data_IF_756478589437
#
_entry.id   IF_756478589437
#
_cell.length_a   1.000
_cell.length_b   1.000
_cell.length_c   1.000
_cell.angle_alpha   90.00
_cell.angle_beta   90.00
_cell.angle_gamma   90.00
#
_symmetry.space_group_name_H-M   'P 1'
#
loop_
_entity.id
_entity.type
_entity.pdbx_description
1 polymer ?
#
# COMPACT_ATOMS: atom_id res chain seq x y z
N UNK A 1 -18.02 4.41 0.35
CA UNK A 1 -16.56 4.06 1.33
C UNK A 1 -16.64 3.92 3.09
N UNK A 2 -16.24 2.27 3.11
CA UNK A 2 -15.87 2.09 4.42
C UNK A 2 -14.76 2.66 5.25
N UNK A 3 -14.82 3.23 6.75
CA UNK A 3 -13.73 3.78 7.51
C UNK A 3 -13.51 2.55 8.87
N UNK A 4 -12.19 2.20 8.67
CA UNK A 4 -12.26 1.92 9.73
C UNK A 4 -10.83 2.43 11.15
N UNK A 5 -10.42 2.23 12.22
CA UNK A 5 -9.71 1.99 13.09
C UNK A 5 -8.18 1.87 12.74
N UNK A 6 -7.35 2.11 13.20
CA UNK A 6 -5.93 1.66 12.92
C UNK A 6 -5.63 1.87 14.15
N UNK A 7 -5.16 1.02 15.03
CA UNK A 7 -4.75 1.59 16.69
C UNK A 7 -3.64 2.41 16.48
N UNK A 8 -3.60 3.64 17.39
CA UNK A 8 -2.54 4.64 17.22
C UNK A 8 -2.74 5.67 16.44
N UNK A 9 -4.00 5.61 15.73
CA UNK A 9 -4.45 6.33 14.87
C UNK A 9 -5.94 7.37 14.99
N UNK A 10 -6.00 8.78 14.78
CA UNK A 10 -6.89 9.37 16.61
C UNK A 10 -8.43 9.33 15.16
N UNK A 11 -7.80 8.87 14.14
CA UNK A 11 -9.04 9.38 13.13
C UNK A 11 -9.74 7.85 12.52
N UNK A 12 -10.67 7.71 12.03
CA UNK A 12 -11.51 6.83 11.20
C UNK A 12 -10.14 6.67 9.54
N UNK A 13 -10.23 5.42 9.20
CA UNK A 13 -9.05 5.78 7.83
C UNK A 13 -10.00 5.16 6.72
N UNK A 14 -9.96 5.64 5.77
CA UNK A 14 -10.80 5.27 4.35
C UNK A 14 -9.73 3.88 3.71
N UNK A 15 -10.97 2.72 3.74
CA UNK A 15 -9.99 1.08 3.25
C UNK A 15 -9.42 1.36 1.68
N UNK A 16 -9.36 2.77 1.03
CA UNK A 16 -8.50 2.95 -0.20
C UNK A 16 -7.20 4.33 0.68
N UNK A 17 -6.28 3.98 0.31
CA UNK A 17 -5.43 5.10 0.71
C UNK A 17 -4.79 5.47 -0.81
N UNK A 18 -4.88 6.65 -1.48
CA UNK A 18 -4.50 7.44 -2.32
C UNK A 18 -3.16 7.54 -2.29
N UNK A 19 -2.60 7.03 -3.32
CA UNK A 19 -0.82 6.69 -3.19
C UNK A 19 -0.03 8.42 -4.30
N UNK A 20 0.62 8.62 -3.67
CA UNK A 20 1.25 9.88 -4.60
C UNK A 20 2.72 9.48 -5.14
N UNK A 21 2.90 8.27 -4.87
CA UNK A 21 4.03 7.90 -5.76
C UNK A 21 3.84 7.71 -7.39
N UNK A 22 3.70 8.89 -7.98
CA UNK A 22 3.19 9.28 -9.33
C UNK A 22 3.30 10.80 -9.94
N UNK A 23 2.94 10.61 -11.07
CA UNK A 23 2.50 12.27 -11.54
C UNK A 23 1.21 12.58 -11.24
N UNK A 24 0.88 14.05 -10.56
CA UNK A 24 2.40 15.36 -10.83
C UNK A 24 3.02 15.33 -9.60
N UNK A 25 3.00 14.73 -8.78
CA UNK A 25 3.46 14.70 -7.45
C UNK A 25 5.17 14.53 -6.80
N UNK A 26 5.49 13.39 -7.81
CA UNK A 26 6.90 12.89 -7.78
C UNK A 26 7.64 14.26 -8.22
N UNK A 27 7.37 14.71 -8.97
CA UNK A 27 7.67 15.79 -9.83
C UNK A 27 7.45 17.22 -8.90
N UNK A 28 6.86 17.67 -8.03
CA UNK A 28 6.70 18.83 -7.48
C UNK A 28 5.28 19.67 -8.09
N UNK A 29 4.65 19.02 -9.18
CA UNK A 29 3.68 19.57 -9.65
C UNK A 29 2.48 19.83 -8.79
N UNK A 30 2.00 20.92 -9.51
CA UNK A 30 0.11 20.94 -8.72
C UNK A 30 -0.97 19.79 -8.89
N UNK A 31 -1.41 19.05 -7.85
CA UNK A 31 -1.81 18.39 -7.74
C UNK A 31 -3.59 18.86 -7.01
N UNK A 32 -3.21 19.72 -6.43
CA UNK A 32 -4.67 20.53 -5.59
C UNK A 32 -6.16 20.05 -6.03
N UNK A 33 -6.31 20.25 -7.40
CA UNK A 33 -7.38 20.03 -7.81
C UNK A 33 -7.94 18.25 -8.12
N UNK A 34 -6.51 17.76 -8.72
CA UNK A 34 -7.14 15.93 -8.48
C UNK A 34 -7.13 15.49 -7.18
N UNK A 35 -6.35 16.55 -5.90
CA UNK A 35 -6.51 16.10 -4.45
C UNK A 35 -8.27 16.15 -3.76
N UNK A 36 -8.27 17.58 -4.03
CA UNK A 36 -9.80 18.14 -3.66
C UNK A 36 -10.58 17.34 -4.12
N UNK A 37 -10.64 16.27 -5.91
CA UNK A 37 -11.45 15.38 -6.22
C UNK A 37 -11.07 14.55 -5.53
N UNK A 38 -10.25 13.51 -5.48
CA UNK A 38 -9.70 12.36 -4.63
C UNK A 38 -10.34 12.36 -3.57
N UNK A 39 -10.46 13.44 -2.48
CA UNK A 39 -11.31 13.52 -1.32
C UNK A 39 -12.24 14.04 -0.98
N UNK A 40 -13.01 14.48 -1.94
CA UNK A 40 -14.51 14.36 -2.14
C UNK A 40 -15.48 13.04 -2.59
N UNK A 41 -14.49 11.87 -2.94
CA UNK A 41 -15.00 11.32 -3.16
C UNK A 41 -14.72 9.69 -1.55
N UNK A 42 -14.53 10.49 -0.65
CA UNK A 42 -14.57 10.07 1.06
C UNK A 42 -12.93 9.49 1.07
N UNK A 43 -12.15 9.59 0.08
CA UNK A 43 -10.82 8.95 0.86
C UNK A 43 -10.22 10.15 1.79
N UNK A 44 -9.70 9.60 3.07
CA UNK A 44 -9.09 10.73 3.64
C UNK A 44 -7.78 10.00 4.03
N UNK A 45 -7.29 9.14 3.47
CA UNK A 45 -5.95 8.64 3.73
C UNK A 45 -4.72 8.73 2.37
N UNK A 46 -3.76 9.11 2.70
CA UNK A 46 -2.72 9.32 1.78
C UNK A 46 -1.39 8.47 1.73
N UNK A 47 -0.71 7.75 1.03
CA UNK A 47 0.13 7.69 0.87
C UNK A 47 1.23 8.10 0.27
N UNK A 48 2.66 8.30 0.81
CA UNK A 48 3.36 8.92 0.28
C UNK A 48 5.20 8.45 1.10
N UNK A 49 5.86 8.89 1.14
CA UNK A 49 7.61 8.33 1.39
C UNK A 49 8.58 9.42 0.73
N UNK A 50 9.40 9.69 2.08
CA UNK A 50 10.59 10.33 2.14
C UNK A 50 11.60 10.49 0.91
N UNK A 51 11.08 8.88 0.19
CA UNK A 51 12.13 8.98 -1.34
C UNK A 51 11.46 8.95 -2.26
N UNK A 52 10.12 9.19 -2.46
CA UNK A 52 8.98 9.60 -3.41
C UNK A 52 9.09 11.57 -4.02
N UNK A 53 10.56 11.57 -4.02
CA UNK A 53 11.13 13.05 -4.30
C UNK A 53 10.47 13.84 -3.75
N UNK A 54 9.45 14.69 -4.24
CA UNK A 54 8.84 16.05 -4.11
C UNK A 54 7.63 15.70 -3.44
N UNK A 55 6.80 14.35 -3.90
CA UNK A 55 5.42 13.76 -3.46
C UNK A 55 5.08 14.42 -2.22
N UNK A 56 5.58 14.35 -1.11
CA UNK A 56 5.37 14.76 -0.09
C UNK A 56 5.10 16.17 0.19
N UNK A 57 6.01 16.80 -0.47
CA UNK A 57 5.58 18.69 -0.36
C UNK A 57 4.35 18.81 -1.58
N UNK A 58 4.26 18.30 -2.62
CA UNK A 58 3.06 18.75 -3.04
C UNK A 58 1.54 18.03 -2.66
N UNK A 59 1.24 17.05 -1.41
CA UNK A 59 0.96 16.28 -0.82
C UNK A 59 0.30 17.30 0.37
N UNK A 60 1.68 17.88 1.28
CA UNK A 60 1.95 19.16 1.89
C UNK A 60 1.41 20.47 1.64
N UNK A 61 1.81 21.16 0.64
CA UNK A 61 1.28 22.17 0.17
C UNK A 61 -0.83 22.11 -0.26
N UNK A 62 -1.26 21.14 -0.80
CA UNK A 62 -2.87 20.85 -0.47
C UNK A 62 -2.89 20.75 0.99
N UNK A 63 -2.34 20.22 2.00
CA UNK A 63 -3.12 19.63 3.12
C UNK A 63 -3.12 21.33 3.98
N UNK A 64 -2.08 22.42 3.61
CA UNK A 64 -1.98 23.49 4.37
C UNK A 64 -2.90 24.43 3.36
N UNK A 65 -2.52 24.20 2.30
CA UNK A 65 -3.66 25.44 1.46
C UNK A 65 -4.93 25.06 1.92
N UNK A 66 -5.68 23.92 2.31
CA UNK A 66 -7.01 23.78 1.73
C UNK A 66 -7.41 23.59 3.61
N UNK A 67 -6.54 23.89 4.83
CA UNK A 67 -6.55 23.98 6.37
C UNK A 67 -6.78 22.52 6.57
N UNK A 68 -6.79 21.35 6.36
CA UNK A 68 -7.30 20.28 6.35
C UNK A 68 -6.44 19.10 6.99
N UNK A 69 -5.25 18.70 7.76
CA UNK A 69 -4.53 18.19 8.39
C UNK A 69 -5.08 17.50 9.31
N UNK A 70 -6.32 17.91 9.84
CA UNK A 70 -6.82 17.62 11.27
C UNK A 70 -7.80 16.61 10.85
N UNK A 71 -7.90 16.15 9.12
CA UNK A 71 -9.11 15.46 8.44
C UNK A 71 -8.43 14.41 7.76
N UNK A 72 -7.12 14.36 7.42
CA UNK A 72 -6.46 13.60 6.74
C UNK A 72 -5.73 12.59 7.28
N UNK A 73 -5.30 11.43 7.10
CA UNK A 73 -4.93 10.52 7.56
C UNK A 73 -3.32 10.15 6.22
N UNK A 74 -2.24 10.52 7.26
CA UNK A 74 -0.64 10.67 6.16
C UNK A 74 -0.30 9.63 6.77
N UNK A 75 0.04 8.25 5.83
CA UNK A 75 1.00 7.14 5.95
C UNK A 75 2.44 8.07 4.91
N UNK A 76 3.50 8.06 5.53
CA UNK A 76 4.76 8.17 5.08
C UNK A 76 5.92 7.42 5.47
N UNK A 77 6.86 7.01 5.03
CA UNK A 77 7.66 6.33 4.48
C UNK A 77 9.17 6.75 5.25
N UNK A 78 10.48 6.19 5.72
CA UNK A 78 11.73 6.28 6.12
C UNK A 78 12.63 5.52 6.00
N UNK A 79 13.65 4.96 6.25
CA UNK A 79 14.80 4.40 5.41
C UNK A 79 14.78 4.04 4.52
N UNK A 80 14.52 4.37 3.42
CA UNK A 80 14.71 3.60 1.96
C UNK A 80 16.46 3.89 2.06
N UNK A 81 16.95 2.74 1.15
CA UNK A 81 18.52 2.85 0.34
C UNK A 81 18.54 4.08 -0.14
N UNK A 82 19.82 4.26 0.03
CA UNK A 82 20.60 5.09 -1.22
C UNK A 82 20.26 4.91 -2.63
N UNK A 83 20.88 5.75 -3.38
CA UNK A 83 20.97 5.25 -4.49
C UNK A 83 21.81 4.49 -4.77
N UNK A 84 22.91 4.76 -4.03
CA UNK A 84 24.24 3.91 -4.05
C UNK A 84 24.16 2.20 -3.12
N UNK A 85 22.79 2.10 -2.70
CA UNK A 85 22.85 0.88 -1.96
C UNK A 85 23.36 1.16 -0.58
N UNK A 86 23.29 1.90 0.68
CA UNK A 86 23.96 2.42 1.47
C UNK A 86 22.33 2.14 2.22
N UNK A 87 22.34 1.03 3.17
CA UNK A 87 21.62 0.71 4.75
C UNK A 87 21.28 2.05 4.84
N UNK A 88 20.36 2.53 5.72
CA UNK A 88 19.45 3.64 6.58
C UNK A 88 18.87 3.33 7.64
N UNK A 89 18.50 2.55 7.91
CA UNK A 89 18.14 1.49 9.12
C UNK A 89 18.98 1.70 10.30
N UNK A 90 18.80 3.15 11.19
CA UNK A 90 19.51 3.66 11.86
C UNK A 90 18.94 4.48 12.71
N UNK A 91 18.88 5.11 13.79
CA UNK A 91 18.31 6.14 14.15
C UNK A 91 18.61 7.77 13.79
N UNK A 92 19.99 8.27 13.58
CA UNK A 92 20.34 9.61 12.63
C UNK A 92 19.47 9.32 11.64
N UNK A 93 19.23 8.00 10.59
CA UNK A 93 18.76 8.73 9.42
C UNK A 93 17.18 8.11 9.25
N UNK A 94 16.47 7.65 10.25
CA UNK A 94 15.10 7.83 10.52
C UNK A 94 14.59 9.27 11.02
N UNK A 95 15.70 9.58 11.72
CA UNK A 95 15.41 11.32 12.34
C UNK A 95 15.52 12.32 11.49
N UNK A 96 16.55 12.09 10.70
CA UNK A 96 16.52 13.26 9.60
C UNK A 96 15.77 12.87 8.40
N UNK A 97 14.99 11.63 7.92
CA UNK A 97 14.27 11.57 7.61
C UNK A 97 12.69 11.95 7.90
N UNK A 98 12.31 11.94 8.91
CA UNK A 98 11.30 12.10 9.96
C UNK A 98 11.20 13.92 10.01
N UNK A 99 12.18 14.93 10.14
CA UNK A 99 12.25 16.24 10.00
C UNK A 99 12.29 16.80 8.62
N UNK A 100 12.61 15.98 7.25
CA UNK A 100 12.39 16.16 6.51
C UNK A 100 11.24 16.11 5.75
N UNK A 101 10.12 14.95 6.11
CA UNK A 101 8.57 14.31 5.48
C UNK A 101 7.99 15.97 6.60
N UNK A 102 8.23 16.04 7.70
CA UNK A 102 7.36 17.13 8.35
C UNK A 102 7.40 18.42 7.88
N UNK A 103 8.78 18.54 7.50
CA UNK A 103 9.13 20.36 6.80
C UNK A 103 8.39 19.95 5.37
N UNK A 104 8.02 19.28 4.63
CA UNK A 104 7.94 18.98 3.24
C UNK A 104 6.05 18.65 3.16
N UNK A 105 5.66 18.24 4.19
CA UNK A 105 4.22 17.99 4.87
C UNK A 105 4.16 19.00 5.23
N UNK A 106 4.41 20.17 5.79
CA UNK A 106 3.69 21.00 6.96
C UNK A 106 2.94 20.69 8.07
N UNK A 107 3.49 19.41 8.65
CA UNK A 107 2.54 19.25 9.76
C UNK A 107 3.69 18.78 10.83
N UNK A 108 3.31 18.75 11.99
CA UNK A 108 4.23 18.62 13.50
C UNK A 108 4.40 17.17 13.61
N UNK A 109 3.64 15.98 12.82
CA UNK A 109 3.06 14.68 13.12
C UNK A 109 2.52 14.07 12.02
N UNK A 110 2.91 12.90 11.75
CA UNK A 110 2.21 11.78 10.44
C UNK A 110 1.65 10.87 11.12
N UNK A 111 0.60 10.15 10.74
CA UNK A 111 -0.48 9.97 11.45
C UNK A 111 0.12 8.14 11.74
N UNK A 112 0.76 7.53 10.37
CA UNK A 112 1.10 6.01 10.28
C UNK A 112 2.55 6.20 9.27
N UNK A 113 3.61 6.40 10.54
CA UNK A 113 5.48 6.12 9.88
C UNK A 113 5.94 5.07 9.68
N UNK A 114 6.13 4.33 8.56
CA UNK A 114 6.84 3.05 8.23
C UNK A 114 8.38 3.01 7.79
N UNK A 115 9.07 2.12 8.19
CA UNK A 115 10.31 2.00 7.88
C UNK A 115 10.25 1.47 6.35
N UNK A 116 10.86 1.55 5.49
CA UNK A 116 10.36 1.97 3.89
C UNK A 116 10.64 0.45 3.17
N UNK A 117 12.17 -0.10 3.79
CA UNK A 117 12.83 -1.50 3.89
C UNK A 117 13.37 -2.19 4.66
N UNK A 118 13.26 -3.24 5.23
CA UNK A 118 14.41 -3.49 6.76
C UNK A 118 15.64 -3.91 6.15
N UNK A 119 16.22 -4.06 7.17
CA UNK A 119 17.88 -4.47 7.43
C UNK A 119 17.71 -5.42 8.21
N UNK A 120 17.99 -6.79 7.90
CA UNK A 120 17.89 -8.14 8.78
C UNK A 120 19.29 -8.19 9.48
N UNK A 121 20.20 -7.24 9.52
CA UNK A 121 21.50 -7.37 10.14
C UNK A 121 21.38 -6.25 11.16
N UNK A 122 20.28 -5.32 11.40
CA UNK A 122 20.19 -4.56 12.54
C UNK A 122 18.66 -5.19 13.12
N UNK A 123 19.11 -5.34 14.58
CA UNK A 123 18.27 -6.44 15.74
C UNK A 123 16.91 -5.30 15.81
N UNK A 124 16.02 -6.46 15.75
CA UNK A 124 14.70 -5.63 15.55
C UNK A 124 14.21 -4.31 16.95
N UNK A 125 14.96 -4.82 18.41
CA UNK A 125 14.78 -4.12 19.53
C UNK A 125 15.29 -2.92 19.21
N UNK A 126 16.36 -2.44 18.36
CA UNK A 126 17.02 -0.88 18.26
C UNK A 126 15.44 -0.25 17.36
N UNK A 127 15.18 -1.26 16.24
CA UNK A 127 14.20 -0.15 15.12
C UNK A 127 12.94 -0.08 16.20
N UNK A 128 12.12 -0.78 17.00
CA UNK A 128 11.17 -0.68 18.43
C UNK A 128 11.13 0.41 19.25
N UNK A 129 12.60 0.19 19.50
CA UNK A 129 12.76 1.59 20.44
C UNK A 129 12.98 2.72 19.68
N UNK A 130 13.62 2.94 18.65
CA UNK A 130 13.63 4.16 17.66
C UNK A 130 12.31 4.60 17.68
N UNK A 131 11.31 3.80 16.82
CA UNK A 131 10.28 4.26 16.83
C UNK A 131 9.04 4.62 18.15
N UNK A 132 9.27 3.87 19.17
CA UNK A 132 8.42 4.32 20.70
C UNK A 132 9.26 5.14 20.81
N UNK A 133 10.69 6.16 21.00
CA UNK A 133 11.17 7.73 20.98
C UNK A 133 9.81 8.35 20.60
N UNK A 134 10.06 8.27 18.89
CA UNK A 134 9.49 8.87 17.94
C UNK A 134 7.31 9.56 18.22
N UNK A 135 7.33 8.36 18.48
CA UNK A 135 6.14 8.06 19.28
C UNK A 135 5.92 8.99 20.32
N UNK A 136 6.39 8.69 21.61
CA UNK A 136 6.29 9.12 22.63
C UNK A 136 6.88 10.98 22.67
N UNK A 137 7.30 11.32 21.47
CA UNK A 137 7.85 12.75 21.31
C UNK A 137 6.25 13.60 20.40
N UNK A 138 5.42 12.59 20.47
CA UNK A 138 4.31 12.57 19.18
C UNK A 138 4.35 13.23 18.17
N UNK A 139 5.67 12.54 17.61
CA UNK A 139 5.55 13.04 16.34
C UNK A 139 5.25 12.22 14.99
N UNK A 140 5.16 10.70 15.53
CA UNK A 140 4.23 9.67 14.94
C UNK A 140 3.19 9.29 15.68
N UNK A 141 1.98 8.71 14.60
CA UNK A 141 0.74 7.93 15.61
C UNK A 141 1.01 6.33 15.61
N UNK A 142 0.57 5.52 14.48
CA UNK A 142 0.84 3.98 14.12
C UNK A 142 2.57 4.24 13.52
N UNK A 143 2.44 3.36 13.52
CA UNK A 143 3.72 2.73 12.75
C UNK A 143 4.26 1.33 12.48
N UNK A 144 5.25 1.03 12.09
CA UNK A 144 5.64 -0.63 11.33
C UNK A 144 6.21 -0.44 9.93
N UNK A 145 6.34 -1.60 9.23
CA UNK A 145 7.11 -1.79 8.27
C UNK A 145 6.44 -2.00 7.09
N UNK A 146 7.15 -1.47 5.43
CA UNK A 146 7.01 -1.71 4.36
C UNK A 146 7.64 -2.57 3.84
N UNK A 147 7.71 -3.60 3.57
CA UNK A 147 8.85 -4.98 2.63
C UNK A 147 9.24 -5.37 3.86
N UNK A 148 8.94 -6.14 5.18
CA UNK A 148 8.76 -6.57 5.92
C UNK A 148 8.22 -7.59 5.35
N UNK A 149 8.89 -9.06 6.41
CA UNK A 149 8.44 -10.67 5.97
C UNK A 149 7.22 -10.59 7.98
N UNK A 150 6.55 -11.25 7.55
CA UNK A 150 5.73 -11.47 8.46
C UNK A 150 6.43 -12.14 10.06
N UNK A 151 7.28 -13.18 10.04
CA UNK A 151 8.57 -13.49 10.75
C UNK A 151 9.04 -12.29 11.51
N UNK A 152 9.66 -10.99 10.36
CA UNK A 152 10.58 -10.36 10.88
C UNK A 152 9.74 -9.39 12.11
N UNK A 153 8.00 -9.17 11.82
CA UNK A 153 7.14 -8.40 12.41
C UNK A 153 6.78 -8.69 13.44
N UNK A 154 6.44 -10.11 13.43
CA UNK A 154 6.23 -10.65 14.75
C UNK A 154 7.40 -10.70 15.86
N UNK A 155 8.67 -11.18 15.19
CA UNK A 155 10.05 -11.07 16.11
C UNK A 155 10.09 -9.53 16.71
N UNK A 156 10.07 -8.30 16.19
CA UNK A 156 9.81 -7.21 16.62
C UNK A 156 8.88 -6.93 17.56
N UNK A 157 7.27 -7.57 17.48
CA UNK A 157 6.64 -7.13 18.14
C UNK A 157 6.43 -8.45 19.41
N UNK A 158 7.23 -9.36 19.40
CA UNK A 158 7.72 -9.94 20.37
C UNK A 158 8.59 -9.10 21.80
N UNK A 159 9.69 -8.65 20.70
CA UNK A 159 10.31 -7.83 21.44
C UNK A 159 9.66 -6.15 22.29
N UNK A 160 9.02 -5.90 21.60
CA UNK A 160 7.99 -4.81 22.08
C UNK A 160 7.04 -5.12 23.25
N UNK A 161 6.50 -6.37 22.82
CA UNK A 161 5.79 -7.05 24.62
C UNK A 161 6.69 -7.24 25.43
N UNK A 162 7.42 -7.74 25.31
CA UNK A 162 8.67 -8.30 26.43
C UNK A 162 9.36 -7.39 26.97
N UNK A 163 9.02 -5.59 26.88
CA UNK A 163 9.76 -4.59 27.11
C UNK A 163 8.87 -3.91 27.34
N UNK A 164 7.41 -3.82 27.21
CA UNK A 164 6.31 -2.87 27.67
C UNK A 164 6.09 -1.66 27.05
N UNK A 165 7.08 -2.00 25.13
CA UNK A 165 7.12 -1.11 24.56
C UNK A 165 5.85 -1.40 23.81
N UNK A 166 5.35 -0.54 22.70
CA UNK A 166 4.09 -0.40 21.80
C UNK A 166 4.73 -1.08 20.48
N UNK A 167 4.07 -2.25 19.76
CA UNK A 167 4.25 -3.48 18.63
C UNK A 167 3.96 -2.08 17.39
N UNK A 168 4.76 -3.12 16.30
CA UNK A 168 4.60 -2.89 15.34
C UNK A 168 2.86 -2.95 14.70
N UNK A 169 2.26 -1.98 14.43
CA UNK A 169 0.75 -2.08 14.22
C UNK A 169 -0.21 -2.00 13.05
N UNK A 170 0.92 -1.71 11.77
CA UNK A 170 0.65 -1.58 10.36
C UNK A 170 1.70 -2.02 10.11
N UNK A 171 1.42 -3.21 8.68
CA UNK A 171 2.98 -3.61 7.75
C UNK A 171 1.73 -3.07 6.12
N UNK A 172 2.95 -2.73 5.48
CA UNK A 172 2.81 -2.31 4.04
C UNK A 172 3.42 -3.49 2.97
N UNK A 173 3.43 -4.55 2.93
CA UNK A 173 3.45 -5.64 2.09
C UNK A 173 3.24 -5.28 0.50
N UNK A 174 3.74 -5.77 -0.87
CA UNK A 174 3.21 -6.01 -2.07
C UNK A 174 1.58 -7.22 -1.59
N UNK A 175 0.64 -6.40 -2.32
CA UNK A 175 -0.83 -7.68 -2.07
C UNK A 175 -1.80 -7.34 -3.24
N UNK A 176 -2.38 -8.33 -3.48
CA UNK A 176 -3.52 -8.20 -4.48
C UNK A 176 -3.84 -8.91 -5.79
N UNK A 177 -4.60 -9.51 -6.24
CA UNK A 177 -4.68 -10.49 -6.87
C UNK A 177 -3.69 -11.38 -7.83
N UNK A 178 -2.76 -9.95 -8.35
CA UNK A 178 -1.72 -10.23 -9.56
C UNK A 178 -0.84 -11.10 -8.68
N UNK A 179 0.39 -12.29 -8.87
CA UNK A 179 1.21 -13.02 -8.14
C UNK A 179 2.33 -11.95 -8.59
N UNK A 180 3.39 -11.85 -7.67
CA UNK A 180 4.33 -10.32 -8.06
C UNK A 180 5.48 -12.20 -8.02
N UNK A 181 5.75 -12.24 -9.48
CA UNK A 181 6.65 -13.16 -9.98
C UNK A 181 8.24 -12.78 -9.84
N UNK A 182 8.46 -11.36 -9.61
CA UNK A 182 10.15 -10.68 -9.52
C UNK A 182 9.64 -10.13 -8.65
N UNK A 183 10.98 -9.46 -7.97
CA UNK A 183 10.86 -8.00 -7.55
C UNK A 183 11.19 -6.90 -8.70
N UNK A 184 9.90 -5.89 -8.60
CA UNK A 184 10.53 -5.00 -10.03
C UNK A 184 11.29 -4.25 -9.51
N UNK A 185 11.54 -3.52 -8.32
CA UNK A 185 13.04 -2.77 -7.97
C UNK A 185 13.97 -3.17 -7.44
N UNK A 186 14.22 -4.59 -8.24
CA UNK A 186 15.72 -5.06 -7.65
C UNK A 186 16.26 -5.73 -6.47
N UNK A 187 15.38 -5.71 -5.58
CA UNK A 187 15.46 -6.63 -4.34
C UNK A 187 14.34 -5.72 -2.92
N UNK A 188 14.86 -6.41 -2.39
CA UNK A 188 13.95 -6.11 -0.86
C UNK A 188 12.36 -5.44 -0.55
N UNK A 189 11.95 -6.03 -1.70
CA UNK A 189 10.40 -6.46 -1.61
C UNK A 189 9.67 -7.26 -1.13
N UNK A 190 8.63 -7.59 -0.34
CA UNK A 190 7.73 -8.15 0.39
C UNK A 190 6.47 -8.13 -0.62
N UNK A 191 6.58 -9.72 -0.85
CA UNK A 191 4.68 -10.00 -1.27
C UNK A 191 4.77 -11.07 -0.82
N UNK A 192 2.83 -10.77 -0.37
CA UNK A 192 1.94 -11.85 0.26
C UNK A 192 1.28 -11.82 -0.18
N UNK A 193 0.89 -11.67 -1.74
CA UNK A 193 0.25 -12.37 -2.82
C UNK A 193 0.64 -13.97 -3.59
N UNK A 194 0.15 -14.39 -4.05
CA UNK A 194 0.34 -15.72 -4.84
C UNK A 194 0.39 -17.01 -4.11
N UNK A 195 0.44 -18.19 -4.53
CA UNK A 195 -0.08 -19.81 -3.33
C UNK A 195 1.33 -19.70 -2.31
N UNK A 196 2.52 -19.42 -3.01
CA UNK A 196 3.58 -19.52 -1.89
C UNK A 196 3.53 -18.49 -0.89
N UNK A 197 2.73 -17.57 -0.79
CA UNK A 197 2.84 -16.90 0.19
C UNK A 197 1.54 -16.83 0.82
N UNK A 198 1.36 -18.32 1.25
CA UNK A 198 -0.42 -18.84 2.07
C UNK A 198 0.18 -18.86 3.94
N UNK A 199 1.19 -19.04 4.16
CA UNK A 199 1.49 -18.69 5.26
C UNK A 199 1.74 -17.58 5.98
N UNK A 200 2.44 -16.54 5.45
CA UNK A 200 2.11 -14.98 5.53
C UNK A 200 0.95 -14.74 5.75
N UNK A 201 0.11 -14.70 4.64
CA UNK A 201 -1.75 -14.85 5.02
C UNK A 201 -2.35 -15.32 5.93
N UNK A 202 -2.04 -16.42 6.46
CA UNK A 202 -2.40 -17.22 7.38
C UNK A 202 -1.86 -16.25 8.75
N UNK A 203 -0.87 -15.93 8.86
CA UNK A 203 -0.24 -14.98 10.27
C UNK A 203 -1.04 -13.78 9.74
N UNK A 204 -1.10 -12.66 8.91
CA UNK A 204 -1.92 -11.48 9.06
C UNK A 204 -4.19 -11.81 8.87
N UNK A 205 -4.27 -13.15 8.90
CA UNK A 205 -5.35 -13.20 8.98
C UNK A 205 -5.86 -13.44 10.15
N UNK A 206 -4.70 -14.46 11.06
CA UNK A 206 -4.59 -14.58 12.36
C UNK A 206 -4.44 -13.61 13.27
N UNK A 207 -4.05 -12.42 13.16
CA UNK A 207 -3.67 -11.19 14.03
C UNK A 207 -4.87 -10.32 13.55
N UNK A 208 -5.47 -9.83 12.47
CA UNK A 208 -5.90 -8.97 11.84
C UNK A 208 -4.98 -7.84 11.62
N UNK A 209 -4.06 -7.60 12.15
CA UNK A 209 -3.11 -7.08 11.64
C UNK A 209 -3.16 -6.00 10.48
N UNK A 210 -3.32 -4.30 10.78
CA UNK A 210 -3.54 -3.86 9.57
C UNK A 210 -3.00 -4.26 8.26
N UNK A 211 -3.05 -4.14 6.85
CA UNK A 211 -2.12 -4.21 5.88
C UNK A 211 -2.43 -3.65 4.30
N UNK A 212 -1.57 -2.31 4.85
CA UNK A 212 -1.46 -1.55 3.82
C UNK A 212 -1.26 -1.89 1.90
N UNK A 213 -1.66 -2.39 1.28
CA UNK A 213 -1.10 -3.30 0.14
C UNK A 213 -0.70 -2.08 -0.96
N UNK A 214 0.35 -2.51 -1.18
CA UNK A 214 1.03 -1.87 -2.33
C UNK A 214 0.43 -2.22 -3.88
N UNK A 215 0.64 -1.51 -4.81
CA UNK A 215 0.14 -2.52 -6.07
C UNK A 215 -1.14 -3.44 -6.25
N UNK A 216 -2.23 -2.55 -5.46
CA UNK A 216 -3.23 -3.50 -5.84
C UNK A 216 -3.77 -3.96 -7.07
N UNK A 217 -3.73 -3.20 -8.00
CA UNK A 217 -3.89 -3.69 -9.12
C UNK A 217 -2.63 -3.83 -10.04
N UNK A 218 -1.85 -4.43 -9.64
CA UNK A 218 -0.77 -5.12 -10.41
C UNK A 218 -0.16 -4.35 -10.96
N UNK A 219 0.39 -3.07 -10.70
CA UNK A 219 0.85 -1.96 -11.32
C UNK A 219 0.36 -1.59 -13.07
N UNK A 220 -1.05 -2.04 -13.23
CA UNK A 220 -1.49 -1.54 -14.34
C UNK A 220 -2.00 -2.87 -15.00
N UNK A 221 -1.88 -3.93 -14.62
CA UNK A 221 -2.29 -5.22 -15.56
C UNK A 221 -3.58 -5.30 -15.48
N UNK A 222 -4.51 -5.44 -14.03
CA UNK A 222 -5.95 -5.00 -13.58
C UNK A 222 -6.69 -3.42 -14.12
N UNK A 223 -5.60 -2.29 -14.67
CA UNK A 223 -6.59 -1.39 -14.70
C UNK A 223 -7.50 -1.43 -15.95
N UNK A 224 -8.31 -2.60 -16.65
CA UNK A 224 -9.00 -2.44 -17.48
C UNK A 224 -8.70 -2.07 -18.92
N UNK A 225 -7.07 -1.87 -19.36
CA UNK A 225 -6.26 -1.20 -20.17
C UNK A 225 -5.69 -2.60 -21.20
N UNK A 226 -5.24 -3.82 -20.12
CA UNK A 226 -4.53 -4.95 -20.57
C UNK A 226 -5.19 -5.56 -20.85
N UNK A 227 -5.11 -6.31 -22.08
CA UNK A 227 -6.42 -7.37 -22.42
C UNK A 227 -5.68 -8.81 -21.88
N UNK A 228 -6.40 -9.60 -21.81
CA UNK A 228 -5.94 -11.16 -21.83
C UNK A 228 -5.93 -11.70 -22.90
N UNK A 229 -6.62 -11.46 -23.75
CA UNK A 229 -6.19 -11.95 -25.48
C UNK A 229 -5.34 -11.29 -26.10
N UNK A 230 -4.57 -10.41 -25.97
CA UNK A 230 -3.61 -9.48 -26.13
C UNK A 230 -2.16 -9.53 -25.63
N UNK A 231 -1.58 -10.81 -24.92
CA UNK A 231 -0.58 -10.11 -23.76
C UNK A 231 0.44 -9.54 -24.23
N UNK A 232 1.14 -9.90 -25.45
CA UNK A 232 2.29 -9.34 -26.11
C UNK A 232 2.06 -7.63 -26.24
N UNK A 233 0.81 -7.22 -26.05
CA UNK A 233 0.49 -5.93 -26.34
C UNK A 233 0.51 -5.07 -24.42
N UNK A 234 0.82 -5.67 -23.37
CA UNK A 234 0.88 -5.51 -22.24
C UNK A 234 1.77 -4.70 -21.89
N UNK A 235 3.03 -4.39 -22.84
CA UNK A 235 4.21 -3.57 -22.61
C UNK A 235 3.49 -2.01 -23.28
N UNK A 236 2.45 -1.61 -23.72
CA UNK A 236 2.35 -0.30 -24.01
C UNK A 236 1.38 0.01 -23.18
N UNK A 237 0.93 -0.83 -21.95
CA UNK A 237 0.47 -0.36 -20.51
C UNK A 237 1.68 -0.42 -19.58
N UNK A 238 1.78 -1.34 -19.19
CA UNK A 238 2.78 -1.32 -18.45
C UNK A 238 4.15 -0.80 -18.43
N UNK A 239 4.91 -0.35 -17.28
CA UNK A 239 6.40 -0.02 -17.46
C UNK A 239 7.01 -1.34 -17.57
N UNK A 240 8.43 -0.98 -17.48
CA UNK A 240 9.16 -2.35 -17.38
C UNK A 240 9.27 -3.03 -16.50
N UNK A 241 9.13 -2.35 -15.05
CA UNK A 241 9.12 -3.11 -13.60
C UNK A 241 7.83 -3.68 -13.39
N UNK A 242 7.13 -2.96 -14.22
CA UNK A 242 5.63 -3.86 -14.53
C UNK A 242 5.78 -5.24 -15.04
N UNK A 243 6.02 -5.12 -16.26
CA UNK A 243 6.33 -6.15 -16.61
C UNK A 243 7.25 -7.85 -15.85
N UNK A 244 8.59 -7.11 -15.70
CA UNK A 244 9.31 -7.76 -14.66
C UNK A 244 8.41 -8.79 -13.35
N UNK A 245 7.40 -7.83 -13.02
CA UNK A 245 7.13 -7.80 -11.46
C UNK A 245 5.73 -9.27 -12.00
N UNK A 246 4.94 -8.87 -12.67
CA UNK A 246 3.68 -8.81 -12.91
C UNK A 246 3.23 -9.60 -14.37
N UNK A 247 4.33 -9.71 -15.38
CA UNK A 247 3.71 -10.37 -16.89
C UNK A 247 3.78 -11.62 -16.70
N UNK A 248 2.99 -12.96 -16.04
CA UNK A 248 3.38 -14.42 -16.07
C UNK A 248 2.03 -14.94 -17.00
N UNK A 249 2.03 -16.20 -17.74
CA UNK A 249 0.76 -16.68 -18.12
C UNK A 249 -0.53 -16.69 -16.93
N UNK A 250 0.44 -17.09 -15.53
CA UNK A 250 -0.97 -17.23 -14.84
C UNK A 250 -1.94 -15.78 -14.20
N UNK A 251 -1.26 -15.07 -14.29
CA UNK A 251 -1.34 -13.64 -13.95
C UNK A 251 -2.34 -13.19 -15.25
N UNK A 252 -2.14 -13.21 -16.41
CA UNK A 252 -3.25 -13.15 -17.88
C UNK A 252 -4.50 -14.14 -17.58
N UNK A 253 -3.91 -15.03 -17.25
CA UNK A 253 -4.81 -15.77 -17.13
C UNK A 253 -6.47 -15.22 -15.69
N UNK A 254 -5.40 -15.14 -14.73
CA UNK A 254 -6.42 -13.89 -13.84
C UNK A 254 -6.95 -12.93 -14.16
N UNK A 255 -6.65 -12.66 -15.64
CA UNK A 255 -7.12 -11.22 -16.35
C UNK A 255 -8.02 -11.64 -16.99
N UNK A 256 -8.05 -12.85 -17.35
CA UNK A 256 -9.19 -13.25 -18.15
C UNK A 256 -10.33 -13.66 -17.20
N UNK A 257 -10.07 -14.24 -16.13
CA UNK A 257 -11.31 -14.73 -15.06
C UNK A 257 -11.78 -12.90 -14.83
N UNK A 258 -11.03 -12.16 -14.39
CA UNK A 258 -11.61 -10.85 -13.90
C UNK A 258 -12.47 -10.32 -14.99
N UNK A 259 -12.00 -10.22 -16.30
CA UNK A 259 -12.86 -9.73 -18.09
C UNK A 259 -14.00 -10.65 -17.83
N UNK A 260 -14.07 -12.16 -17.33
CA UNK A 260 -15.37 -12.39 -17.53
C UNK A 260 -16.47 -12.35 -16.43
N UNK A 261 -15.50 -12.35 -15.57
CA UNK A 261 -16.63 -11.63 -13.96
C UNK A 261 -17.32 -10.38 -14.31
N UNK A 262 -16.24 -9.04 -14.42
CA UNK A 262 -16.64 -7.86 -14.67
C UNK A 262 -17.76 -7.76 -15.84
N UNK A 263 -17.79 -9.11 -17.23
CA UNK A 263 -19.05 -8.94 -18.08
C UNK A 263 -20.47 -9.29 -17.31
N UNK A 264 -19.73 -10.45 -15.95
CA UNK A 264 -21.46 -11.00 -15.73
C UNK A 264 -21.99 -10.74 -14.53
N UNK A 265 -20.79 -9.29 -13.82
CA UNK A 265 -21.14 -8.24 -12.76
C UNK A 265 -21.24 -6.98 -13.50
N UNK A 266 -21.69 -6.55 -14.45
CA UNK A 266 -22.00 -5.35 -15.61
C UNK A 266 -21.16 -4.36 -14.82
N UNK A 267 -19.78 -4.74 -14.22
CA UNK A 267 -18.79 -3.63 -13.98
C UNK A 267 -17.31 -3.84 -14.45
N UNK A 268 -16.25 -3.12 -13.87
CA UNK A 268 -14.90 -3.00 -14.54
C UNK A 268 -13.58 -4.29 -14.01
N UNK A 269 -13.07 -4.19 -14.99
CA UNK A 269 -11.54 -5.26 -14.61
C UNK A 269 -11.29 -4.67 -13.33
N UNK A 270 -10.35 -3.53 -12.87
CA UNK A 270 -10.12 -3.15 -11.99
C UNK A 270 -11.37 -3.05 -10.83
N UNK A 271 -12.60 -2.97 -10.99
CA UNK A 271 -13.48 -3.19 -9.65
C UNK A 271 -13.83 -4.60 -9.46
N UNK A 272 -13.38 -5.66 -10.07
CA UNK A 272 -13.57 -7.40 -9.65
C UNK A 272 -12.00 -7.37 -9.46
N UNK A 273 -10.91 -7.12 -9.38
CA UNK A 273 -9.83 -7.27 -8.86
C UNK A 273 -9.71 -6.29 -6.99
N UNK A 274 -10.35 -5.24 -7.52
CA UNK A 274 -10.36 -4.55 -5.92
C UNK A 274 -11.44 -5.13 -5.03
N UNK A 275 -12.19 -6.28 -5.51
CA UNK A 275 -13.31 -6.79 -4.95
C UNK A 275 -12.12 -8.03 -4.14
N UNK A 276 -12.12 -8.78 -5.11
CA UNK A 276 -11.06 -9.90 -4.84
C UNK A 276 -10.40 -9.73 -3.44
N UNK A 277 -9.81 -7.94 -3.51
CA UNK A 277 -8.53 -8.04 -1.89
C UNK A 277 -9.95 -7.51 -1.11
N UNK A 278 -10.81 -6.80 -0.87
CA UNK A 278 -11.53 -6.63 -0.16
C UNK A 278 -12.73 -7.99 0.45
N UNK A 279 -12.74 -9.11 -0.21
CA UNK A 279 -13.26 -10.45 0.06
C UNK A 279 -12.14 -11.47 0.94
N UNK A 280 -10.52 -10.99 0.71
CA UNK A 280 -9.71 -11.97 1.72
C UNK A 280 -10.15 -11.10 3.18
N UNK A 281 -10.02 -12.65 4.55
CA UNK A 281 -10.44 -12.70 5.43
C UNK A 281 -8.76 -12.12 5.98
N UNK A 282 -8.18 -10.91 5.04
CA UNK A 282 -7.12 -9.79 5.99
C UNK A 282 -7.91 -8.46 6.18
N UNK A 283 -7.22 -7.56 7.33
CA UNK A 283 -7.32 -6.42 7.24
C UNK A 283 -6.65 -5.58 6.43
N UNK A 284 -7.29 -5.45 5.05
CA UNK A 284 -6.62 -4.76 3.77
C UNK A 284 -7.06 -3.30 3.84
N UNK A 285 -6.18 -2.66 3.40
CA UNK A 285 -6.40 -1.04 3.25
C UNK A 285 -5.38 -1.52 1.50
N UNK A 286 -6.47 -0.90 0.59
CA UNK A 286 -5.46 -1.45 -0.86
C UNK A 286 -5.17 0.46 -1.06
N UNK A 287 -3.65 0.37 -1.76
CA UNK A 287 -3.20 1.84 -2.10
C UNK A 287 -3.52 1.82 -3.60
N UNK A 288 -4.04 2.60 -3.89
CA UNK A 288 -3.97 3.15 -5.59
C UNK A 288 -3.87 4.36 -5.91
N UNK A 289 -3.94 4.32 -7.15
CA UNK A 289 -3.20 6.10 -7.51
C UNK A 289 -3.94 6.02 -8.73
N UNK A 290 -4.95 7.53 -9.34
CA UNK A 290 -4.98 7.88 -10.76
C UNK A 290 -5.18 8.77 -10.87
N UNK A 291 -5.43 9.67 -11.93
CA UNK A 291 -5.22 10.90 -12.35
C UNK A 291 -6.52 11.36 -12.82
N UNK A 292 -7.60 10.03 -12.43
CA UNK A 292 -8.74 10.23 -13.04
C UNK A 292 -9.79 10.13 -11.54
N UNK A 293 -10.50 10.55 -11.12
CA UNK A 293 -11.34 11.01 -9.65
C UNK A 293 -12.36 9.89 -10.05
N UNK A 294 -12.75 10.17 -11.25
CA UNK A 294 -14.10 8.55 -11.56
C UNK A 294 -13.53 6.98 -11.60
N UNK A 295 -12.15 6.90 -11.78
CA UNK A 295 -11.67 5.61 -11.50
C UNK A 295 -11.70 5.54 -9.74
N UNK A 296 -11.33 6.12 -8.95
CA UNK A 296 -11.27 6.16 -7.59
C UNK A 296 -12.61 5.55 -7.30
N UNK A 297 -13.76 6.68 -7.45
CA UNK A 297 -15.12 5.92 -7.72
C UNK A 297 -15.43 4.68 -7.90
N UNK A 298 -15.03 3.97 -9.05
CA UNK A 298 -15.35 2.79 -9.40
C UNK A 298 -14.43 1.77 -8.30
N UNK A 299 -12.92 2.18 -7.93
CA UNK A 299 -12.24 1.04 -6.80
C UNK A 299 -13.44 1.28 -5.55
N UNK A 300 -13.90 2.17 -5.52
CA UNK A 300 -14.89 2.40 -3.83
C UNK A 300 -15.70 1.51 -4.05
N UNK A 301 -16.59 1.42 -5.27
CA UNK A 301 -18.07 0.48 -5.35
C UNK A 301 -17.49 -0.76 -5.50
N UNK A 302 -16.35 -0.66 -5.92
CA UNK A 302 -15.75 -2.39 -5.57
C UNK A 302 -15.91 -3.16 -4.29
N UNK A 303 -16.11 -2.13 -3.71
CA UNK A 303 -16.28 -2.92 -1.86
C UNK A 303 -17.75 -3.32 -1.65
N UNK A 304 -18.44 -3.12 -2.42
CA UNK A 304 -19.86 -3.69 -2.37
C UNK A 304 -20.49 -5.00 -3.33
N UNK A 305 -19.16 -5.24 -4.18
CA UNK A 305 -19.60 -5.95 -4.95
C UNK A 305 -19.55 -7.35 -4.60
N UNK A 306 -20.62 -8.25 -4.62
CA UNK A 306 -20.93 -9.32 -3.81
C UNK A 306 -19.85 -10.75 -4.41
N UNK A 307 -18.97 -10.97 -4.92
CA UNK A 307 -18.12 -12.00 -5.13
C UNK A 307 -18.19 -13.13 -4.03
N UNK A 308 -18.70 -14.22 -4.56
CA UNK A 308 -18.69 -15.49 -3.71
C UNK A 308 -17.45 -15.75 -3.46
N UNK A 309 -17.56 -16.83 -2.25
CA UNK A 309 -16.25 -17.48 -2.48
C UNK A 309 -15.60 -18.57 -3.02
N UNK A 310 -16.21 -18.94 -4.26
CA UNK A 310 -16.25 -19.78 -5.26
C UNK A 310 -15.36 -18.75 -6.25
N UNK A 311 -16.29 -17.84 -6.36
CA UNK A 311 -15.39 -16.23 -7.67
C UNK A 311 -13.90 -15.94 -6.97
N UNK A 312 -14.27 -15.81 -6.04
CA UNK A 312 -12.66 -15.61 -4.95
C UNK A 312 -11.76 -16.81 -5.34
N UNK A 313 -11.85 -17.84 -5.24
CA UNK A 313 -10.75 -18.88 -5.52
C UNK A 313 -10.70 -19.48 -6.63
N UNK A 314 -12.20 -18.64 -7.67
CA UNK A 314 -11.34 -18.74 -9.69
C UNK A 314 -10.86 -17.57 -9.73
N UNK A 315 -11.05 -16.32 -9.44
CA UNK A 315 -10.27 -15.79 -9.72
C UNK A 315 -8.41 -16.10 -9.12
N UNK A 316 -8.34 -16.68 -8.07
CA UNK A 316 -6.86 -17.23 -7.36
C UNK A 316 -6.30 -18.26 -8.20
N UNK A 317 -6.87 -18.57 -9.06
CA UNK A 317 -7.23 -20.08 -9.99
C UNK A 317 -6.96 -21.37 -9.15
N UNK A 318 -7.16 -20.77 -7.66
CA UNK A 318 -7.68 -22.30 -6.59
C UNK A 318 -8.43 -23.21 -6.97
N UNK A 319 -9.91 -22.92 -8.16
CA UNK A 319 -10.79 -23.38 -8.62
C UNK A 319 -10.88 -23.13 -10.28
N UNK A 320 -11.04 -24.16 -10.57
CA UNK A 320 -10.72 -24.40 -12.56
C UNK A 320 -12.43 -23.62 -13.60
N UNK A 321 -13.66 -24.04 -12.82
CA UNK A 321 -14.51 -23.48 -13.28
C UNK A 321 -15.58 -22.70 -12.02
N UNK A 322 -16.60 -22.25 -12.27
CA UNK A 322 -17.40 -21.75 -11.73
C UNK A 322 -19.01 -22.51 -11.62
#
# INVERSE_FOLDING_TARGET
MEYVKIPYVDKEVSRIFYGTAGQPFMMGGDGNDLLDAIYATGVNAFDTARNYMLAEKSLGKWIVDRGIRDKVVILSKCGHPSPFGRKRVNEKDIRKDLRKSLGYLGTDYIDIYLLHRDDPEVPVGEIVEIFNSLHAEGKIGAFGGSNWTHQRIAEANEYAYSHNLIPFTVSSPNFGLADQVQDPWGGGCVTISGPQNQDARAWYEKNQMPVIAYSSLGRGLFSGKVKSSEPEKASEVMDMNAMKGYACPENFERLRRCEELARQYHCTVPQIAMAWIYRQPLNCFAVVSTTKPERMQENIQAMELPLTEDEVLYLDLRKEAL
#
